data_IF_527599624875
#
_entry.id   IF_527599624875
#
_cell.length_a   1.000
_cell.length_b   1.000
_cell.length_c   1.000
_cell.angle_alpha   90.00
_cell.angle_beta   90.00
_cell.angle_gamma   90.00
#
_symmetry.space_group_name_H-M   'P 1'
#
loop_
_entity.id
_entity.type
_entity.pdbx_description
1 polymer ?
#
# COMPACT_ATOMS: atom_id res chain seq x y z
N UNK A 1 14.16 16.15 17.74
CA UNK A 1 13.05 16.13 16.92
C UNK A 1 11.70 15.74 17.51
N UNK A 2 10.05 15.91 17.81
CA UNK A 2 9.63 15.13 18.25
C UNK A 2 9.60 13.85 17.60
N UNK A 3 8.67 12.93 18.52
CA UNK A 3 8.78 11.56 17.25
C UNK A 3 8.00 11.39 16.61
N UNK A 4 7.83 10.64 15.89
CA UNK A 4 6.19 10.39 15.14
C UNK A 4 5.52 9.48 15.30
N UNK A 5 4.87 9.29 16.49
CA UNK A 5 3.85 8.55 17.23
C UNK A 5 2.50 8.39 17.04
N UNK A 6 2.04 9.36 16.36
CA UNK A 6 0.56 9.82 16.11
C UNK A 6 0.42 10.23 15.04
N UNK A 7 -0.87 9.79 14.26
CA UNK A 7 -1.36 9.98 13.00
C UNK A 7 -1.11 11.41 12.32
N UNK A 8 -1.80 11.85 12.66
CA UNK A 8 -1.10 13.56 12.33
C UNK A 8 -0.40 14.26 12.22
N UNK A 9 0.61 14.21 12.89
CA UNK A 9 2.45 13.62 12.53
C UNK A 9 2.70 13.19 11.71
N UNK A 10 2.76 11.91 11.64
CA UNK A 10 2.80 10.85 10.63
C UNK A 10 2.04 11.74 8.82
N UNK A 11 0.98 11.82 9.18
CA UNK A 11 0.09 12.28 7.89
C UNK A 11 1.13 13.75 7.25
N UNK A 12 1.26 14.57 8.04
CA UNK A 12 1.90 15.70 8.48
C UNK A 12 3.60 15.53 7.66
N UNK A 13 4.10 14.91 8.27
CA UNK A 13 5.86 14.07 7.77
C UNK A 13 5.90 14.02 6.66
N UNK A 14 4.62 13.18 6.39
CA UNK A 14 4.50 12.49 4.86
C UNK A 14 4.15 13.74 3.54
N UNK A 15 3.46 14.45 3.62
CA UNK A 15 3.61 16.23 3.19
C UNK A 15 4.88 16.30 3.17
N UNK A 16 5.00 16.41 4.09
CA UNK A 16 6.89 17.06 3.94
C UNK A 16 7.76 16.19 3.33
N UNK A 17 8.10 15.00 3.63
CA UNK A 17 8.59 13.90 2.44
C UNK A 17 7.78 14.26 0.95
N UNK A 18 6.84 14.45 1.06
CA UNK A 18 6.60 14.39 -0.65
C UNK A 18 6.92 16.12 -1.55
N UNK A 19 6.94 16.80 -0.46
CA UNK A 19 7.00 18.38 -1.21
C UNK A 19 9.01 17.97 -1.08
N UNK A 20 9.87 18.11 -0.28
CA UNK A 20 11.14 17.93 -0.76
C UNK A 20 11.34 16.59 -1.59
N UNK A 21 10.77 15.78 -2.24
CA UNK A 21 10.74 14.79 -3.21
C UNK A 21 10.50 15.63 -4.38
N UNK A 22 9.55 16.08 -4.31
CA UNK A 22 8.87 16.94 -5.52
C UNK A 22 9.91 18.16 -5.94
N UNK A 23 10.37 18.42 -4.53
CA UNK A 23 11.70 19.13 -5.22
C UNK A 23 12.76 18.80 -6.32
N UNK A 24 13.55 17.74 -5.50
CA UNK A 24 14.60 16.84 -5.64
C UNK A 24 14.20 16.21 -6.99
N UNK A 25 13.12 15.60 -7.25
CA UNK A 25 13.11 14.14 -8.32
C UNK A 25 12.15 15.12 -9.60
N UNK A 26 11.33 15.92 -9.08
CA UNK A 26 10.23 16.21 -10.16
C UNK A 26 10.31 18.17 -10.60
N UNK A 27 11.82 18.48 -10.13
CA UNK A 27 11.46 20.09 -10.49
C UNK A 27 10.44 20.92 -9.68
N UNK A 28 9.72 20.12 -8.60
CA UNK A 28 8.65 20.64 -7.80
C UNK A 28 7.37 21.06 -9.14
N UNK A 29 7.17 20.10 -10.08
CA UNK A 29 6.45 20.17 -10.80
C UNK A 29 4.68 19.37 -10.81
N UNK A 30 4.87 18.45 -10.03
CA UNK A 30 3.66 17.71 -9.07
C UNK A 30 3.18 19.20 -8.20
N UNK A 31 1.55 18.95 -8.49
CA UNK A 31 1.04 19.75 -7.36
C UNK A 31 0.70 18.37 -6.33
N UNK A 32 0.33 19.01 -5.52
CA UNK A 32 0.26 18.51 -3.63
C UNK A 32 -1.23 17.06 -4.42
N UNK A 33 -0.80 16.03 -4.08
CA UNK A 33 -2.39 14.82 -3.96
C UNK A 33 -2.51 15.70 -2.52
N UNK A 34 -3.76 14.55 -2.45
CA UNK A 34 -4.37 13.79 -0.81
C UNK A 34 -3.96 12.88 -0.65
N UNK A 35 -2.44 12.80 0.08
CA UNK A 35 -1.87 12.62 1.01
C UNK A 35 -2.57 11.53 2.11
N UNK A 36 -3.09 10.07 2.21
CA UNK A 36 -3.41 9.43 3.04
C UNK A 36 -2.79 7.97 3.83
N UNK A 37 -3.59 7.65 4.85
CA UNK A 37 -3.07 6.55 5.38
C UNK A 37 -3.92 5.51 5.65
N UNK A 38 -4.40 4.69 5.18
CA UNK A 38 -5.40 3.86 4.78
C UNK A 38 -4.69 2.38 4.78
N UNK A 39 -5.21 1.40 5.44
CA UNK A 39 -5.38 -0.02 4.88
C UNK A 39 -5.06 -0.43 3.67
N UNK A 40 -3.87 -0.90 2.57
CA UNK A 40 -3.68 -1.49 2.02
C UNK A 40 -3.32 -2.80 1.78
N UNK A 41 -4.59 -3.62 1.32
CA UNK A 41 -4.11 -5.38 1.59
C UNK A 41 -3.20 -5.44 0.40
N UNK A 42 -1.82 -6.16 0.96
CA UNK A 42 -1.02 -6.64 -0.09
C UNK A 42 -0.22 -5.68 -1.02
N UNK A 43 -0.07 -4.66 -0.52
CA UNK A 43 0.55 -3.37 -1.26
C UNK A 43 0.94 -2.11 -0.18
N UNK A 44 2.03 -1.93 -0.20
CA UNK A 44 2.79 -0.67 0.43
C UNK A 44 2.34 0.81 0.00
N UNK A 45 1.92 1.29 -0.92
CA UNK A 45 1.03 2.10 -1.77
C UNK A 45 0.12 2.03 -2.83
N UNK A 46 -0.60 3.33 -3.06
CA UNK A 46 -1.24 3.20 -4.27
C UNK A 46 -1.57 4.52 -4.54
N UNK A 47 -1.16 4.90 -6.12
CA UNK A 47 -2.01 5.82 -6.67
C UNK A 47 -2.92 6.10 -7.27
N UNK A 48 -4.39 6.87 -6.89
CA UNK A 48 -5.29 7.22 -7.50
C UNK A 48 -5.24 7.89 -9.03
N UNK A 49 -5.66 7.29 -9.94
CA UNK A 49 -6.10 7.84 -11.60
C UNK A 49 -7.34 8.76 -11.42
N UNK A 50 -7.78 8.73 -10.67
CA UNK A 50 -9.23 9.85 -10.75
C UNK A 50 -8.75 11.30 -9.78
N UNK A 51 -8.80 12.19 -10.62
CA UNK A 51 -8.74 13.51 -10.38
C UNK A 51 -9.56 14.33 -9.11
N UNK A 52 -10.94 13.44 -8.72
CA UNK A 52 -11.98 13.57 -8.12
C UNK A 52 -12.01 12.58 -6.64
N UNK A 53 -10.86 12.42 -6.62
CA UNK A 53 -10.86 11.45 -5.16
C UNK A 53 -11.23 11.93 -4.09
N UNK A 54 -10.80 12.65 -3.64
CA UNK A 54 -11.00 14.05 -3.14
C UNK A 54 -11.57 15.20 -3.45
N UNK A 55 -12.98 15.87 -3.27
CA UNK A 55 -13.47 16.82 -4.05
C UNK A 55 -13.15 18.05 -2.57
N UNK A 56 -13.41 19.03 -2.57
CA UNK A 56 -13.52 20.18 -2.03
C UNK A 56 -14.49 21.42 -2.95
N UNK A 57 -14.69 22.55 -2.24
CA UNK A 57 -15.22 23.59 -2.62
C UNK A 57 -13.97 24.71 -3.93
N UNK A 58 -12.95 24.02 -4.00
CA UNK A 58 -11.78 24.47 -4.92
C UNK A 58 -11.16 23.19 -5.64
N UNK A 59 -12.13 22.21 -5.85
CA UNK A 59 -11.70 21.40 -6.78
C UNK A 59 -11.31 19.95 -6.32
N UNK A 60 -11.45 19.00 -7.29
CA UNK A 60 -10.78 17.36 -6.60
C UNK A 60 -9.23 17.56 -6.89
N UNK A 61 -9.01 16.57 -5.99
CA UNK A 61 -7.37 16.06 -5.92
C UNK A 61 -7.07 14.36 -5.96
N UNK A 62 -6.53 14.21 -7.00
CA UNK A 62 -5.65 13.00 -7.10
C UNK A 62 -5.30 12.29 -4.95
N UNK A 63 -5.49 11.32 -5.22
CA UNK A 63 -4.64 10.38 -3.56
C UNK A 63 -3.82 9.83 -3.87
N UNK A 64 -2.14 10.03 -3.27
CA UNK A 64 -1.62 8.92 -2.63
C UNK A 64 -1.75 8.27 -1.25
N UNK A 65 -2.02 6.60 -1.44
CA UNK A 65 -2.32 6.28 -0.21
C UNK A 65 -0.82 5.25 0.40
N UNK A 66 -0.11 6.01 1.54
CA UNK A 66 0.67 5.13 2.11
C UNK A 66 -0.15 3.83 3.51
N UNK A 67 0.46 3.04 2.92
CA UNK A 67 -0.07 1.72 3.98
C UNK A 67 0.11 1.94 4.92
N UNK A 68 -1.16 1.74 5.67
CA UNK A 68 -1.30 2.17 7.43
C UNK A 68 -0.70 0.71 7.93
N UNK A 69 -0.71 -0.43 7.57
CA UNK A 69 0.01 -1.82 8.26
C UNK A 69 1.36 -1.45 8.02
N UNK A 70 2.28 -1.02 7.22
CA UNK A 70 3.38 -0.81 6.59
C UNK A 70 4.37 0.59 6.94
N UNK A 71 3.65 1.30 7.41
CA UNK A 71 3.84 2.91 7.88
C UNK A 71 5.56 2.87 8.59
N UNK A 72 5.54 1.83 9.56
CA UNK A 72 7.01 2.04 10.40
C UNK A 72 7.90 0.73 10.19
N UNK A 73 8.16 0.94 9.18
CA UNK A 73 9.34 0.16 7.74
C UNK A 73 10.25 1.55 8.18
N UNK A 74 11.93 1.20 7.99
CA UNK A 74 12.87 2.30 7.50
C UNK A 74 12.18 3.14 6.95
N UNK A 75 12.28 4.42 7.50
CA UNK A 75 12.10 5.82 6.54
C UNK A 75 12.61 5.67 4.88
N UNK A 76 13.77 4.96 4.59
CA UNK A 76 13.86 5.03 3.03
C UNK A 76 12.99 3.60 2.24
N UNK A 77 12.24 2.82 2.87
CA UNK A 77 11.46 2.03 2.09
C UNK A 77 10.27 3.13 1.88
N UNK A 78 10.08 3.54 3.52
CA UNK A 78 8.51 4.14 3.19
C UNK A 78 8.74 5.88 1.93
N UNK A 79 9.94 6.43 2.46
CA UNK A 79 10.20 7.86 0.85
C UNK A 79 10.34 6.50 -0.66
N UNK A 80 10.84 5.46 -0.61
CA UNK A 80 10.62 4.85 -2.15
C UNK A 80 9.78 4.55 -2.39
N UNK A 81 8.69 4.10 -1.53
CA UNK A 81 7.41 3.67 -1.69
C UNK A 81 6.42 5.40 -2.04
N UNK A 82 6.65 5.91 -1.32
CA UNK A 82 5.53 7.16 -1.84
C UNK A 82 6.47 7.91 -2.95
N UNK A 83 7.27 7.97 -3.48
CA UNK A 83 8.80 8.37 -4.64
C UNK A 83 7.79 7.42 -5.63
N UNK A 84 7.65 6.01 -5.23
CA UNK A 84 7.10 4.81 -6.60
C UNK A 84 5.75 5.48 -6.97
N UNK A 85 4.53 6.13 -6.08
CA UNK A 85 3.37 6.08 -6.36
C UNK A 85 3.45 7.73 -6.82
N UNK A 86 4.65 8.95 -6.47
CA UNK A 86 4.70 9.44 -7.18
C UNK A 86 5.29 9.86 -8.55
N UNK A 87 5.92 8.57 -9.08
CA UNK A 87 6.51 8.10 -10.32
C UNK A 87 4.95 8.22 -11.57
N UNK A 88 4.12 7.03 -10.80
CA UNK A 88 2.79 6.90 -11.23
C UNK A 88 2.05 8.40 -11.91
N UNK A 89 2.29 9.31 -10.65
CA UNK A 89 1.37 10.64 -10.44
C UNK A 89 2.12 11.47 -11.71
N UNK A 90 3.38 11.83 -11.88
CA UNK A 90 4.27 12.08 -12.93
C UNK A 90 3.75 11.71 -14.13
N UNK A 91 3.67 10.31 -14.34
CA UNK A 91 3.80 9.64 -15.24
C UNK A 91 2.00 9.74 -16.28
N UNK A 92 0.80 9.96 -15.40
CA UNK A 92 -0.53 10.09 -15.58
C UNK A 92 -0.50 11.26 -16.14
N UNK A 93 0.17 12.49 -15.13
CA UNK A 93 0.37 13.93 -15.58
C UNK A 93 0.75 14.44 -17.39
N UNK A 94 1.53 13.45 -17.69
CA UNK A 94 2.05 13.65 -18.74
C UNK A 94 1.53 12.64 -20.05
N UNK A 95 0.40 11.97 -19.28
CA UNK A 95 0.12 10.72 -20.54
C UNK A 95 0.53 9.70 -21.07
N UNK A 96 1.59 9.10 -19.53
CA UNK A 96 2.80 7.93 -20.35
C UNK A 96 1.27 7.00 -19.42
N UNK A 97 1.93 6.48 -20.23
CA UNK A 97 0.87 4.89 -19.75
C UNK A 97 2.09 3.52 -19.16
N UNK A 98 2.20 3.64 -17.78
CA UNK A 98 3.28 2.81 -17.34
C UNK A 98 3.01 1.68 -16.90
N UNK A 99 1.63 1.67 -16.54
CA UNK A 99 1.40 0.11 -16.07
C UNK A 99 0.02 -0.28 -17.24
N UNK A 100 0.43 -2.10 -17.48
CA UNK A 100 -0.71 -2.65 -18.04
C UNK A 100 -1.69 -3.98 -17.20
N UNK A 101 -2.62 -4.49 -18.00
CA UNK A 101 -3.46 -5.67 -17.27
C UNK A 101 -4.14 -5.08 -16.18
N UNK A 102 -5.18 -3.90 -16.09
CA UNK A 102 -5.77 -3.19 -15.24
C UNK A 102 -4.93 -2.23 -13.98
N UNK A 103 -4.05 -1.58 -14.40
CA UNK A 103 -2.76 -1.17 -13.55
C UNK A 103 -1.78 -2.26 -12.62
N UNK A 104 -2.56 -3.52 -12.91
CA UNK A 104 -1.50 -4.12 -12.00
C UNK A 104 -0.26 -4.77 -12.19
N UNK A 105 0.25 -4.58 -13.43
CA UNK A 105 1.38 -4.71 -14.22
C UNK A 105 2.24 -3.62 -14.92
N UNK A 106 4.12 -2.91 -13.85
CA UNK A 106 4.33 -2.05 -14.62
C UNK A 106 5.03 -2.25 -15.34
N UNK A 107 5.44 -1.90 -16.90
CA UNK A 107 5.96 -1.70 -18.04
C UNK A 107 7.38 -1.27 -17.48
N UNK A 108 8.15 -0.98 -19.07
CA UNK A 108 9.51 -0.62 -19.77
C UNK A 108 9.36 0.86 -19.04
N UNK A 109 8.54 1.81 -18.96
CA UNK A 109 7.93 3.33 -19.12
C UNK A 109 7.75 3.46 -17.76
N UNK A 110 7.11 2.90 -16.68
CA UNK A 110 7.53 2.84 -15.26
C UNK A 110 8.96 2.45 -14.75
N UNK A 111 9.66 1.84 -15.20
CA UNK A 111 11.22 1.27 -14.79
C UNK A 111 11.95 2.68 -14.90
N UNK A 112 12.12 3.09 -16.37
CA UNK A 112 12.72 4.21 -16.92
C UNK A 112 12.79 5.21 -16.16
N UNK A 113 11.09 5.50 -16.00
CA UNK A 113 10.43 6.83 -15.12
C UNK A 113 11.16 6.77 -13.41
N UNK A 114 11.28 5.64 -13.23
CA UNK A 114 11.44 5.46 -11.75
C UNK A 114 13.21 5.13 -11.38
N UNK A 115 13.45 4.97 -12.25
CA UNK A 115 15.28 4.95 -12.18
C UNK A 115 15.96 6.11 -12.46
N UNK A 116 15.01 6.60 -12.80
CA UNK A 116 15.79 8.13 -13.68
C UNK A 116 15.58 8.93 -12.47
N UNK A 117 14.36 8.58 -11.40
CA UNK A 117 14.02 9.91 -9.82
C UNK A 117 14.81 8.71 -8.89
N UNK A 118 15.42 7.93 -8.81
CA UNK A 118 16.41 7.62 -7.55
C UNK A 118 15.61 6.39 -6.90
N UNK A 119 14.76 5.16 -8.12
CA UNK A 119 14.86 4.16 -7.53
C UNK A 119 15.53 2.96 -7.85
N UNK A 120 15.90 1.85 -7.46
CA UNK A 120 16.11 0.55 -8.00
C UNK A 120 15.06 -0.01 -8.43
N UNK A 121 15.26 -0.79 -9.22
CA UNK A 121 13.31 -1.69 -10.13
C UNK A 121 13.94 -3.13 -10.65
N UNK A 122 13.16 -3.74 -10.18
CA UNK A 122 13.37 -5.52 -10.32
C UNK A 122 12.61 -6.12 -11.18
N UNK A 123 12.50 -6.88 -11.77
CA UNK A 123 11.23 -7.15 -12.34
C UNK A 123 10.93 -8.70 -11.41
N UNK A 124 9.55 -8.49 -12.05
CA UNK A 124 8.58 -9.71 -11.35
C UNK A 124 7.57 -10.09 -12.64
N UNK A 125 7.10 -11.76 -12.59
CA UNK A 125 6.60 -12.16 -13.65
C UNK A 125 5.32 -11.94 -13.56
N UNK A 126 4.61 -11.63 -12.29
CA UNK A 126 3.26 -11.94 -12.16
C UNK A 126 2.99 -9.84 -12.19
N UNK A 127 4.16 -8.78 -11.95
CA UNK A 127 3.72 -7.27 -11.24
C UNK A 127 4.60 -6.26 -12.93
N UNK A 128 5.15 -7.29 -13.45
CA UNK A 128 6.23 -6.44 -13.93
C UNK A 128 7.39 -5.77 -13.23
N UNK A 129 7.65 -4.65 -13.77
CA UNK A 129 8.93 -3.76 -13.36
C UNK A 129 8.44 -3.05 -11.78
N UNK A 130 7.99 -3.86 -11.18
CA UNK A 130 7.04 -3.13 -9.68
C UNK A 130 7.93 -3.44 -8.69
N UNK A 131 9.04 -4.21 -8.08
CA UNK A 131 9.86 -4.26 -7.00
C UNK A 131 10.89 -3.01 -7.61
N UNK A 132 10.24 -2.05 -6.63
CA UNK A 132 11.35 -0.69 -6.44
C UNK A 132 11.86 -0.54 -4.88
N UNK A 133 13.02 -0.49 -4.76
CA UNK A 133 14.13 0.15 -3.51
C UNK A 133 14.69 1.26 -3.46
N UNK A 134 14.92 1.73 -2.59
CA UNK A 134 15.81 3.25 -2.67
C UNK A 134 17.28 2.87 -3.16
N UNK A 135 17.83 3.91 -4.34
CA UNK A 135 18.93 3.96 -5.06
C UNK A 135 20.14 5.19 -3.85
N UNK A 136 21.12 4.88 -4.18
CA UNK A 136 22.47 5.94 -3.40
C UNK A 136 21.97 6.89 -3.26
N UNK A 137 20.76 7.23 -4.47
CA UNK A 137 20.58 8.96 -4.44
C UNK A 137 19.69 9.28 -3.99
N UNK A 138 18.77 8.46 -3.41
CA UNK A 138 17.66 8.39 -2.41
C UNK A 138 17.88 8.46 -1.03
N UNK A 139 18.99 7.25 -0.81
CA UNK A 139 19.82 7.38 0.60
C UNK A 139 20.14 8.68 0.66
N UNK A 140 21.36 9.11 0.26
CA UNK A 140 21.95 10.24 -0.02
C UNK A 140 20.78 11.65 0.59
N UNK A 141 20.01 12.08 -0.04
CA UNK A 141 18.83 12.69 -0.18
C UNK A 141 18.11 11.98 1.38
N UNK A 142 17.86 10.78 1.90
CA UNK A 142 17.32 10.79 3.07
C UNK A 142 17.78 11.32 4.15
N UNK A 143 19.41 11.22 4.26
CA UNK A 143 20.35 11.76 5.09
C UNK A 143 20.81 13.19 4.87
N UNK A 144 20.93 14.07 3.91
CA UNK A 144 21.01 15.39 3.82
C UNK A 144 19.24 16.21 4.68
N UNK A 145 18.48 15.53 4.42
CA UNK A 145 17.32 15.67 4.84
C UNK A 145 16.87 15.03 6.15
N UNK A 146 17.93 14.60 7.05
CA UNK A 146 17.52 14.55 8.07
C UNK A 146 16.09 13.70 8.27
N UNK A 147 15.81 12.89 7.60
CA UNK A 147 14.35 12.29 7.53
C UNK A 147 14.73 11.09 8.73
N UNK A 148 13.78 10.63 9.52
CA UNK A 148 13.63 9.85 10.35
C UNK A 148 12.14 8.74 10.30
N UNK A 149 12.72 7.57 11.15
CA UNK A 149 11.46 6.74 11.01
C UNK A 149 10.10 7.14 11.65
N UNK A 150 9.17 6.87 11.22
CA UNK A 150 7.50 6.93 11.37
C UNK A 150 7.11 5.71 12.66
N UNK A 151 6.88 6.06 13.43
CA UNK A 151 7.01 5.11 14.90
C UNK A 151 5.26 4.97 15.16
N UNK A 152 4.43 4.70 14.20
CA UNK A 152 3.31 4.63 13.89
C UNK A 152 3.21 3.60 13.22
N UNK A 153 2.34 2.83 13.67
CA UNK A 153 1.69 1.69 12.17
C UNK A 153 0.32 1.21 12.69
N UNK A 154 -0.33 0.55 12.18
CA UNK A 154 -1.55 0.00 12.53
C UNK A 154 -1.49 -1.61 11.84
N UNK A 155 -2.01 -2.32 13.46
CA UNK A 155 -2.33 -3.84 12.94
C UNK A 155 -3.60 -4.12 12.31
N UNK A 156 -2.91 -4.73 10.99
CA UNK A 156 -3.89 -5.02 9.98
C UNK A 156 -4.18 -6.37 10.68
N UNK A 157 -5.36 -6.73 10.61
CA UNK A 157 -6.02 -8.39 10.88
C UNK A 157 -5.40 -9.32 9.66
N UNK A 158 -4.39 -10.27 9.90
CA UNK A 158 -3.69 -11.49 9.31
C UNK A 158 -2.68 -11.12 8.44
N UNK A 159 -1.72 -9.94 8.78
CA UNK A 159 -0.13 -10.17 7.82
C UNK A 159 0.09 -9.00 8.43
N UNK A 160 1.61 -9.35 8.93
CA UNK A 160 2.86 -8.60 9.47
C UNK A 160 2.92 -8.06 11.10
N UNK A 161 3.34 -9.09 11.48
CA UNK A 161 3.94 -8.46 13.02
C UNK A 161 5.36 -7.94 12.56
N UNK A 162 5.32 -6.37 12.56
CA UNK A 162 6.92 -6.06 13.01
C UNK A 162 7.18 -6.27 14.15
N UNK A 163 7.54 -7.79 15.08
CA UNK A 163 8.51 -7.02 15.97
C UNK A 163 9.92 -6.13 16.10
N UNK A 164 9.42 -5.17 16.25
CA UNK A 164 10.79 -4.17 15.93
C UNK A 164 11.56 -4.25 17.34
N UNK A 165 12.23 -4.92 17.53
CA UNK A 165 13.99 -4.40 18.22
C UNK A 165 14.46 -5.40 18.30
N UNK A 166 15.59 -4.33 17.82
CA UNK A 166 17.05 -4.84 17.14
C UNK A 166 17.28 -6.62 17.65
N UNK A 167 18.29 -6.77 17.10
CA UNK A 167 19.72 -7.66 17.52
C UNK A 167 19.56 -9.06 16.15
N UNK A 168 20.21 -8.80 15.03
CA UNK A 168 21.05 -9.92 14.13
C UNK A 168 21.20 -11.28 14.43
N UNK A 169 20.47 -11.87 13.34
CA UNK A 169 21.38 -13.46 13.12
C UNK A 169 19.64 -14.35 13.29
N UNK A 170 19.67 -14.97 12.12
CA UNK A 170 18.45 -15.92 12.20
C UNK A 170 18.27 -16.46 10.49
N UNK A 171 18.33 -17.03 10.01
CA UNK A 171 18.32 -18.20 9.10
C UNK A 171 16.81 -18.60 8.85
N UNK A 172 15.83 -18.63 7.50
CA UNK A 172 14.49 -18.55 8.00
C UNK A 172 14.56 -20.12 7.30
N UNK A 173 14.18 -20.84 8.54
CA UNK A 173 13.65 -22.27 8.90
C UNK A 173 12.52 -22.23 7.79
N UNK A 174 12.47 -22.81 6.68
CA UNK A 174 11.21 -23.25 5.78
C UNK A 174 10.23 -24.31 6.88
N UNK A 175 9.51 -23.64 7.86
CA UNK A 175 8.59 -24.38 8.52
C UNK A 175 7.07 -23.73 7.94
N UNK A 176 6.59 -25.13 7.09
CA UNK A 176 5.35 -25.12 6.31
C UNK A 176 4.42 -24.79 7.18
N UNK A 177 3.63 -23.38 7.38
CA UNK A 177 2.57 -23.31 8.19
C UNK A 177 1.36 -23.60 7.13
N UNK A 178 0.40 -24.49 7.20
CA UNK A 178 -0.93 -24.70 6.45
C UNK A 178 -1.55 -23.72 6.10
N UNK A 179 -2.21 -23.29 4.95
CA UNK A 179 -3.05 -21.83 4.74
C UNK A 179 -4.17 -21.56 6.16
N UNK A 180 -3.68 -20.64 6.58
CA UNK A 180 -5.00 -20.01 7.54
C UNK A 180 -6.43 -20.34 7.14
N UNK A 181 -6.77 -21.63 7.72
CA UNK A 181 -8.55 -21.62 7.10
C UNK A 181 -9.09 -20.25 7.60
N UNK A 182 -10.02 -19.48 6.43
CA UNK A 182 -11.00 -18.31 6.57
C UNK A 182 -11.84 -18.67 7.69
N UNK A 183 -12.14 -17.74 9.00
CA UNK A 183 -12.57 -17.64 9.85
C UNK A 183 -14.19 -17.64 9.69
N UNK A 184 -14.40 -17.25 8.33
CA UNK A 184 -15.54 -16.97 7.78
C UNK A 184 -16.51 -18.83 7.46
N UNK A 185 -17.07 -19.35 8.30
CA UNK A 185 -18.42 -20.35 8.09
C UNK A 185 -19.09 -20.47 6.50
N UNK A 186 -19.47 -21.29 5.84
CA UNK A 186 -20.43 -21.06 4.76
C UNK A 186 -21.57 -21.97 5.28
N UNK A 187 -22.88 -21.49 5.00
CA UNK A 187 -23.79 -21.95 5.14
C UNK A 187 -24.82 -22.11 3.67
N UNK A 188 -25.26 -22.76 3.32
CA UNK A 188 -26.20 -23.37 2.37
C UNK A 188 -27.04 -24.16 2.45
N UNK A 189 -28.93 -23.68 1.86
CA UNK A 189 -29.59 -24.17 1.47
C UNK A 189 -29.64 -25.27 1.21
N UNK A 190 -30.01 -26.06 2.02
CA UNK A 190 -30.24 -27.89 1.26
C UNK A 190 -31.09 -27.74 -0.09
N UNK A 191 -32.22 -27.14 0.07
CA UNK A 191 -32.92 -27.01 -1.15
C UNK A 191 -32.80 -26.61 -2.42
N UNK A 192 -32.37 -25.13 -2.20
CA UNK A 192 -31.98 -24.23 -3.32
C UNK A 192 -30.34 -24.19 -3.33
N UNK A 193 -29.79 -24.45 -2.57
CA UNK A 193 -28.07 -24.19 -2.97
C UNK A 193 -27.90 -22.77 -2.65
N UNK A 194 -28.56 -21.79 -2.36
CA UNK A 194 -28.50 -20.73 -1.72
C UNK A 194 -27.45 -20.41 -1.14
N UNK A 195 -26.33 -19.35 -0.54
CA UNK A 195 -25.34 -19.66 0.49
C UNK A 195 -24.89 -18.29 1.05
N UNK A 196 -24.37 -18.39 2.10
CA UNK A 196 -23.98 -16.90 3.47
C UNK A 196 -22.60 -17.74 3.68
N UNK A 197 -21.87 -16.59 4.06
CA UNK A 197 -20.62 -16.65 5.56
C UNK A 197 -20.81 -15.83 6.08
N UNK A 198 -21.15 -16.34 7.45
CA UNK A 198 -20.74 -15.70 8.75
C UNK A 198 -19.47 -15.96 9.13
N UNK A 199 -19.42 -14.85 9.97
CA UNK A 199 -17.42 -15.07 10.76
C UNK A 199 -18.17 -15.83 12.12
N UNK A 200 -19.29 -15.81 12.84
CA UNK A 200 -19.92 -16.41 14.17
C UNK A 200 -20.93 -17.66 13.37
N UNK A 201 -21.15 -18.18 14.26
CA UNK A 201 -21.87 -19.17 14.55
C UNK A 201 -23.03 -18.52 14.10
N UNK A 202 -24.25 -18.81 13.96
CA UNK A 202 -25.64 -18.25 13.53
C UNK A 202 -26.89 -19.15 12.86
N UNK A 203 -27.81 -19.07 13.09
CA UNK A 203 -28.98 -19.93 12.52
C UNK A 203 -29.70 -18.78 11.76
N UNK A 204 -29.58 -19.36 10.40
CA UNK A 204 -30.03 -18.52 9.37
C UNK A 204 -31.15 -19.51 8.32
N UNK A 205 -32.03 -19.10 8.06
CA UNK A 205 -33.37 -19.80 7.18
C UNK A 205 -33.33 -18.93 5.79
N UNK A 206 -33.22 -20.33 4.69
CA UNK A 206 -34.09 -19.44 3.81
C UNK A 206 -35.35 -19.53 3.69
N UNK A 207 -35.39 -17.70 3.18
CA UNK A 207 -37.04 -17.45 3.00
C UNK A 207 -37.81 -18.19 2.03
N UNK A 208 -37.16 -18.49 0.93
CA UNK A 208 -37.70 -18.75 -0.18
C UNK A 208 -37.84 -20.16 0.06
N UNK A 209 -37.16 -20.76 0.65
CA UNK A 209 -37.73 -22.50 0.47
C UNK A 209 -38.15 -22.99 2.28
N UNK A 210 -38.00 -21.94 3.34
CA UNK A 210 -38.51 -21.91 4.64
C UNK A 210 -37.45 -23.01 5.32
N UNK A 211 -36.45 -23.27 4.92
CA UNK A 211 -35.32 -24.19 5.45
C UNK A 211 -34.30 -24.03 6.20
N UNK A 212 -33.82 -24.54 6.97
CA UNK A 212 -32.28 -23.92 7.76
C UNK A 212 -31.54 -24.11 6.70
N UNK A 213 -30.14 -23.11 6.72
CA UNK A 213 -29.01 -23.55 6.11
C UNK A 213 -28.15 -24.27 6.92
N UNK A 214 -27.66 -24.93 6.32
CA UNK A 214 -26.65 -25.80 6.87
C UNK A 214 -25.36 -25.46 6.80
N UNK A 215 -24.09 -25.68 7.90
CA UNK A 215 -23.00 -25.52 8.02
C UNK A 215 -22.16 -26.49 6.91
N UNK A 216 -21.51 -25.42 5.84
CA UNK A 216 -20.78 -26.53 4.50
C UNK A 216 -19.88 -25.93 4.75
N UNK A 217 -18.21 -26.91 5.76
CA UNK A 217 -16.69 -26.58 5.80
C UNK A 217 -16.47 -25.65 6.34
#
# INVERSE_FOLDING_TARGET
MKELTSYNRAAGYLNKIFDLLNQEFFESTLSRPTITIQSTPKAYGHFSLREDTWVSKLGGTHEINIGAGTLSRPIEEVAATLLHEMVHYHNYLHGVQDCSRGNTYHNRKFKAAAEERGLVVTHSDKYGWSHTSPSDRLLEFILDNDLTDILINRNEFGGFRITGTGTHSGTPTVDGEAPRRSSSRKYMCPCCGMSVRATRVVNIACLDCDEPLLLVG
#
